data_IF_701665107030
#
_entry.id   IF_701665107030
#
_cell.length_a   1.000
_cell.length_b   1.000
_cell.length_c   1.000
_cell.angle_alpha   90.00
_cell.angle_beta   90.00
_cell.angle_gamma   90.00
#
_symmetry.space_group_name_H-M   'P 1'
#
loop_
_entity.id
_entity.type
_entity.pdbx_description
1 polymer ?
#
# COMPACT_ATOMS: atom_id res chain seq x y z
N UNK A 1 -17.23 20.65 34.20
CA UNK A 1 -16.06 21.13 33.75
C UNK A 1 -14.99 20.00 33.25
N UNK A 2 -14.75 20.31 31.97
CA UNK A 2 -14.11 19.16 31.18
C UNK A 2 -12.67 19.45 31.12
N UNK A 3 -11.57 18.18 31.04
CA UNK A 3 -10.48 18.60 30.69
C UNK A 3 -10.21 17.18 29.88
N UNK A 4 -10.59 17.44 28.05
CA UNK A 4 -10.24 15.77 27.37
C UNK A 4 -8.72 16.52 27.43
N UNK A 5 -7.89 15.28 27.91
CA UNK A 5 -6.53 15.52 27.59
C UNK A 5 -6.58 15.72 25.99
N UNK A 6 -5.94 17.06 25.30
CA UNK A 6 -5.45 16.94 23.76
C UNK A 6 -3.88 16.56 24.08
N UNK A 7 -3.99 14.55 23.16
CA UNK A 7 -3.15 14.39 23.07
C UNK A 7 -2.47 15.09 21.25
N UNK A 8 -1.37 15.83 21.59
CA UNK A 8 -1.55 16.90 20.80
C UNK A 8 0.15 16.35 20.34
N UNK A 9 0.25 15.53 19.80
CA UNK A 9 0.37 14.72 18.67
C UNK A 9 0.24 14.40 17.70
N UNK A 10 0.83 14.95 16.47
CA UNK A 10 0.69 15.02 14.97
C UNK A 10 1.47 13.92 14.78
N UNK A 11 2.45 13.19 15.44
CA UNK A 11 2.70 12.22 14.99
C UNK A 11 1.88 11.00 14.99
N UNK A 12 0.72 10.59 13.72
CA UNK A 12 0.77 9.78 13.14
C UNK A 12 1.38 7.80 13.26
N UNK A 13 0.61 7.60 14.92
CA UNK A 13 1.60 6.45 14.98
C UNK A 13 1.65 5.50 13.47
N UNK A 14 2.61 5.23 12.82
CA UNK A 14 2.68 4.25 11.56
C UNK A 14 2.25 3.05 11.89
N UNK A 15 2.20 2.64 13.30
CA UNK A 15 1.65 1.26 13.57
C UNK A 15 0.16 1.17 13.15
N UNK A 16 -0.68 1.86 13.71
CA UNK A 16 -1.94 2.16 13.32
C UNK A 16 -2.88 2.20 12.11
N UNK A 17 -1.58 2.61 11.17
CA UNK A 17 -1.95 2.54 9.55
C UNK A 17 -1.49 1.51 8.91
N UNK A 18 -2.53 0.33 8.75
CA UNK A 18 -2.25 -0.18 7.82
C UNK A 18 -1.30 0.29 6.24
N UNK A 19 -0.10 0.35 6.19
CA UNK A 19 0.68 1.19 5.46
C UNK A 19 1.48 -0.11 4.88
N UNK A 20 1.90 0.41 3.84
CA UNK A 20 2.31 -0.77 2.87
C UNK A 20 4.15 -0.79 2.55
N UNK A 21 4.97 -1.44 3.14
CA UNK A 21 6.45 -0.82 2.89
C UNK A 21 7.04 -1.90 1.65
N UNK A 22 8.31 -1.01 1.20
CA UNK A 22 8.96 -1.90 0.25
C UNK A 22 9.09 -3.49 0.22
N UNK A 23 9.53 -4.17 1.76
CA UNK A 23 9.46 -5.56 2.39
C UNK A 23 8.27 -6.16 2.06
N UNK A 24 6.83 -5.77 1.93
CA UNK A 24 6.11 -6.13 1.93
C UNK A 24 5.92 -6.77 0.24
N UNK A 25 6.32 -6.39 -0.58
CA UNK A 25 5.87 -6.77 -2.01
C UNK A 25 6.69 -7.77 -2.82
N UNK A 26 6.50 -8.66 -3.42
CA UNK A 26 7.48 -9.48 -3.86
C UNK A 26 7.57 -9.29 -5.95
N UNK A 27 8.25 -9.56 -6.20
CA UNK A 27 9.45 -9.54 -7.29
C UNK A 27 9.11 -10.75 -8.07
N UNK A 28 8.11 -10.86 -9.17
CA UNK A 28 8.08 -11.81 -10.09
C UNK A 28 9.43 -12.57 -10.55
N UNK A 29 9.68 -13.65 -10.85
CA UNK A 29 10.93 -14.10 -11.69
C UNK A 29 10.67 -13.60 -13.38
N UNK A 30 12.08 -13.29 -13.60
CA UNK A 30 12.09 -12.44 -14.87
C UNK A 30 11.91 -13.75 -16.09
N UNK A 31 10.67 -12.88 -16.60
CA UNK A 31 10.58 -13.39 -17.92
C UNK A 31 10.56 -12.66 -19.50
N UNK A 32 10.01 -13.45 -20.52
CA UNK A 32 10.11 -12.66 -22.08
C UNK A 32 9.05 -12.25 -21.99
N UNK A 33 8.72 -11.19 -22.68
CA UNK A 33 7.44 -10.77 -23.05
C UNK A 33 6.88 -10.66 -24.66
N UNK A 34 6.42 -11.66 -25.04
CA UNK A 34 6.14 -11.88 -26.39
C UNK A 34 5.33 -10.94 -26.90
N UNK A 35 3.80 -10.84 -26.36
CA UNK A 35 3.13 -9.82 -26.74
C UNK A 35 3.29 -8.50 -26.03
N UNK A 36 4.18 -8.07 -25.32
CA UNK A 36 4.29 -6.63 -25.19
C UNK A 36 5.64 -6.08 -25.79
N UNK A 37 5.78 -6.35 -26.79
CA UNK A 37 7.35 -5.31 -27.28
C UNK A 37 8.26 -6.27 -27.52
N UNK A 38 8.59 -7.56 -26.91
CA UNK A 38 9.31 -8.81 -27.18
C UNK A 38 10.45 -8.13 -26.27
N UNK A 39 10.40 -7.76 -24.87
CA UNK A 39 11.41 -7.09 -23.97
C UNK A 39 11.30 -8.62 -22.69
N UNK A 40 12.73 -8.43 -21.90
CA UNK A 40 12.50 -8.63 -20.63
C UNK A 40 11.95 -7.75 -19.70
N UNK A 41 11.13 -8.39 -18.89
CA UNK A 41 10.24 -7.60 -17.56
C UNK A 41 10.10 -8.58 -16.54
N UNK A 42 10.25 -8.04 -15.06
CA UNK A 42 10.49 -7.77 -13.95
C UNK A 42 9.36 -6.79 -13.20
N UNK A 43 8.40 -7.53 -12.47
CA UNK A 43 7.14 -6.90 -11.91
C UNK A 43 7.29 -7.19 -10.20
N UNK A 44 6.95 -6.09 -9.65
CA UNK A 44 7.09 -5.79 -8.60
C UNK A 44 5.79 -5.59 -8.41
N UNK A 45 5.01 -6.40 -7.28
CA UNK A 45 3.56 -6.07 -6.84
C UNK A 45 3.48 -6.76 -5.36
N UNK A 46 2.85 -5.27 -4.97
CA UNK A 46 2.59 -5.55 -3.87
C UNK A 46 0.89 -4.98 -3.19
N UNK A 47 0.18 -5.64 -2.65
CA UNK A 47 -0.95 -5.33 -1.81
C UNK A 47 -1.13 -3.70 -1.11
N UNK A 48 -2.00 -2.88 -1.79
CA UNK A 48 -2.60 -1.55 -0.98
C UNK A 48 -3.99 -1.96 -0.62
N UNK A 49 -4.79 -1.05 0.29
CA UNK A 49 -5.61 -1.00 0.79
C UNK A 49 -6.45 0.26 0.57
N UNK A 50 -7.75 0.58 -0.12
CA UNK A 50 -8.65 1.47 0.25
C UNK A 50 -9.02 1.86 1.40
N UNK A 51 -9.09 2.75 1.81
CA UNK A 51 -9.66 3.43 3.32
C UNK A 51 -11.01 4.65 2.84
N UNK A 52 -11.76 3.88 3.60
CA UNK A 52 -13.35 4.76 3.17
C UNK A 52 -13.85 4.84 4.65
N UNK A 53 -14.54 5.36 5.28
CA UNK A 53 -15.84 5.68 6.53
C UNK A 53 -14.52 4.65 7.53
N UNK A 54 -13.42 5.15 7.60
CA UNK A 54 -12.55 4.54 9.00
C UNK A 54 -12.59 3.12 8.95
N UNK A 55 -12.42 2.30 7.66
CA UNK A 55 -12.09 1.17 7.05
C UNK A 55 -11.59 0.58 6.33
N UNK A 56 -10.52 -0.30 6.14
CA UNK A 56 -9.79 -0.80 5.19
C UNK A 56 -10.37 -1.41 4.64
N UNK A 57 -10.13 -1.63 2.88
CA UNK A 57 -10.65 -2.71 2.45
C UNK A 57 -9.78 -3.45 1.09
N UNK A 58 -9.61 -4.42 0.83
CA UNK A 58 -9.04 -4.92 -0.24
C UNK A 58 -9.62 -4.32 -2.16
N UNK A 59 -8.18 -3.36 -2.24
CA UNK A 59 -9.01 -3.05 -3.72
C UNK A 59 -7.53 -3.33 -4.90
N UNK A 60 -8.16 -3.97 -5.67
CA UNK A 60 -7.40 -4.13 -7.03
C UNK A 60 -6.88 -2.97 -8.17
N UNK A 61 -7.55 -2.12 -7.72
CA UNK A 61 -7.80 -1.20 -8.39
C UNK A 61 -6.42 -0.02 -7.97
N UNK A 62 -6.15 0.21 -8.38
CA UNK A 62 -4.36 1.22 -8.39
C UNK A 62 -5.25 2.93 -8.87
N UNK A 63 -6.07 3.72 -8.39
CA UNK A 63 -6.14 4.71 -9.17
C UNK A 63 -4.54 5.73 -9.34
N UNK A 64 -3.90 5.38 -10.83
CA UNK A 64 -2.88 5.92 -10.86
C UNK A 64 -3.06 7.29 -11.45
#
# INVERSE_FOLDING_TARGET
MAYHLYSNSTDRVADEILSVKYEDGRWSKPYYDCGGGNIWMLTYTVPFFGYENGTYFFNLKANV
#
